data_IF_186834499186
#
_entry.id   IF_186834499186
#
_cell.length_a   1.000
_cell.length_b   1.000
_cell.length_c   1.000
_cell.angle_alpha   90.00
_cell.angle_beta   90.00
_cell.angle_gamma   90.00
#
_symmetry.space_group_name_H-M   'P 1'
#
loop_
_entity.id
_entity.type
_entity.pdbx_description
1 polymer ?
#
# COMPACT_ATOMS: atom_id res chain seq x y z
N UNK A 1 7.27 17.94 5.15
CA UNK A 1 7.15 17.40 4.34
C UNK A 1 7.21 15.90 4.33
N UNK A 2 5.56 15.56 4.01
CA UNK A 2 5.14 14.22 4.50
C UNK A 2 5.22 13.55 3.64
N UNK A 3 6.92 13.21 3.10
CA UNK A 3 7.48 12.30 2.05
C UNK A 3 7.11 10.58 2.94
N UNK A 4 6.80 9.64 2.10
CA UNK A 4 6.28 8.72 3.13
C UNK A 4 8.13 8.24 2.82
N UNK A 5 8.68 7.96 4.15
CA UNK A 5 9.80 7.68 4.63
C UNK A 5 10.39 5.94 4.56
N UNK A 6 9.69 5.32 4.25
CA UNK A 6 9.22 4.56 4.29
C UNK A 6 9.25 3.82 2.35
N UNK A 7 9.26 4.46 1.29
CA UNK A 7 9.66 4.38 -0.26
C UNK A 7 10.54 3.75 -0.16
N UNK A 8 11.89 4.51 -0.29
CA UNK A 8 12.80 3.60 -0.68
C UNK A 8 12.79 2.35 0.48
N UNK A 9 12.52 1.94 1.09
CA UNK A 9 12.93 0.63 2.21
C UNK A 9 12.01 -0.80 1.11
N UNK A 10 10.54 -0.15 0.91
CA UNK A 10 9.35 -0.92 0.30
C UNK A 10 9.66 -1.24 -1.03
N UNK A 11 10.33 -0.24 -1.69
CA UNK A 11 10.92 -0.21 -3.19
C UNK A 11 11.91 -1.26 -3.24
N UNK A 12 13.12 -1.17 -1.96
CA UNK A 12 14.59 -2.46 -2.19
C UNK A 12 14.06 -3.46 -1.84
N UNK A 13 13.15 -3.69 -0.72
CA UNK A 13 12.35 -4.88 -0.32
C UNK A 13 11.12 -5.75 -1.20
N UNK A 14 10.62 -4.99 -2.33
CA UNK A 14 10.02 -5.66 -3.80
C UNK A 14 11.05 -6.28 -4.67
N UNK A 15 12.21 -5.05 -4.73
CA UNK A 15 13.33 -5.55 -5.64
C UNK A 15 14.27 -7.06 -5.17
N UNK A 16 14.28 -6.97 -4.18
CA UNK A 16 15.05 -8.32 -3.59
C UNK A 16 13.99 -9.41 -3.87
N UNK A 17 12.22 -9.29 -3.80
CA UNK A 17 11.74 -10.29 -3.69
C UNK A 17 11.10 -10.74 -5.37
N UNK A 18 12.11 -10.17 -5.94
CA UNK A 18 12.05 -10.40 -7.69
C UNK A 18 11.21 -9.47 -8.44
N UNK A 19 10.70 -8.54 -7.71
CA UNK A 19 9.35 -7.56 -8.26
C UNK A 19 10.32 -6.75 -9.23
N UNK A 20 10.11 -6.11 -10.16
CA UNK A 20 10.13 -5.27 -11.16
C UNK A 20 9.50 -3.72 -10.95
N UNK A 21 9.75 -3.16 -10.27
CA UNK A 21 9.37 -1.86 -9.98
C UNK A 21 8.73 -0.86 -11.80
N UNK A 22 7.51 -0.92 -12.03
CA UNK A 22 7.15 -0.70 -13.39
C UNK A 22 6.89 0.68 -13.40
N UNK A 23 6.46 1.36 -12.33
CA UNK A 23 5.66 2.85 -11.89
C UNK A 23 5.63 3.22 -10.66
N UNK A 24 6.39 4.46 -10.40
CA UNK A 24 6.61 4.85 -9.08
C UNK A 24 6.82 6.49 -9.55
N UNK A 25 5.74 6.95 -9.44
CA UNK A 25 4.45 6.85 -9.12
C UNK A 25 3.53 6.19 -9.68
N UNK A 26 2.74 5.27 -9.43
CA UNK A 26 1.62 4.60 -10.50
C UNK A 26 0.31 5.86 -10.36
N UNK A 27 0.27 6.21 -11.44
CA UNK A 27 -1.02 6.98 -11.56
C UNK A 27 -2.40 6.66 -11.89
N UNK A 28 -3.65 6.66 -11.35
CA UNK A 28 -4.84 5.91 -11.59
C UNK A 28 -5.25 7.66 -11.97
N UNK A 29 -5.99 6.75 -13.21
CA UNK A 29 -6.82 7.66 -14.51
C UNK A 29 -8.28 7.50 -14.37
N UNK A 30 -9.30 7.99 -13.97
CA UNK A 30 -10.79 7.42 -14.27
C UNK A 30 -11.53 8.58 -14.09
N UNK A 31 -12.89 8.07 -15.40
CA UNK A 31 -13.27 9.14 -15.54
C UNK A 31 -13.16 10.48 -16.70
N UNK A 32 -13.83 11.16 -16.73
CA UNK A 32 -13.87 12.12 -17.54
C UNK A 32 -13.46 13.46 -16.82
N UNK A 33 -12.99 13.24 -15.90
CA UNK A 33 -12.66 14.53 -15.44
C UNK A 33 -11.01 14.29 -14.71
N UNK A 34 -10.78 13.02 -15.16
CA UNK A 34 -8.90 12.68 -15.55
C UNK A 34 -8.68 12.51 -13.50
N UNK A 35 -9.68 11.60 -12.70
CA UNK A 35 -9.06 12.03 -11.31
C UNK A 35 -7.80 11.52 -10.92
N UNK A 36 -7.31 12.55 -10.85
CA UNK A 36 -5.58 11.89 -10.32
C UNK A 36 -5.91 11.64 -9.22
N UNK A 37 -5.59 10.46 -8.74
CA UNK A 37 -5.66 9.63 -7.81
C UNK A 37 -4.35 10.51 -6.35
N UNK A 38 -4.43 11.42 -6.29
CA UNK A 38 -3.59 12.24 -5.60
C UNK A 38 -4.07 12.68 -4.54
N UNK A 39 -4.57 11.92 -3.30
CA UNK A 39 -4.88 12.03 -2.28
C UNK A 39 -3.75 12.42 -1.46
N UNK A 40 -3.45 13.59 -1.23
CA UNK A 40 -2.11 13.95 -0.60
C UNK A 40 -1.04 14.10 -0.43
N UNK A 41 -0.45 13.56 -1.74
CA UNK A 41 0.79 13.02 -2.50
C UNK A 41 1.33 11.84 -1.95
N UNK A 42 -0.15 10.72 -2.15
CA UNK A 42 0.63 9.58 -1.99
C UNK A 42 0.89 8.58 -2.72
N UNK A 43 2.43 7.77 -2.53
CA UNK A 43 3.01 7.23 -3.53
C UNK A 43 2.39 5.78 -3.66
N UNK A 44 2.02 5.60 -4.75
CA UNK A 44 1.06 4.37 -5.46
C UNK A 44 2.75 3.94 -6.18
N UNK A 45 3.01 2.30 -6.11
CA UNK A 45 3.99 1.60 -6.78
C UNK A 45 3.49 0.50 -7.45
N UNK A 46 3.61 -0.07 -8.63
CA UNK A 46 3.59 -0.68 -9.53
C UNK A 46 4.64 -1.69 -9.73
N UNK A 47 4.52 -2.71 -9.82
CA UNK A 47 5.72 -3.78 -9.64
C UNK A 47 5.01 -4.51 -10.59
N UNK A 48 6.07 -6.13 -10.90
CA UNK A 48 5.40 -6.89 -11.47
C UNK A 48 6.51 -8.34 -11.59
N UNK A 49 5.86 -9.63 -11.74
CA UNK A 49 6.70 -10.25 -11.32
C UNK A 49 6.03 -11.72 -11.69
N UNK A 50 7.02 -12.24 -12.96
CA UNK A 50 6.68 -13.52 -13.21
C UNK A 50 5.13 -13.49 -13.92
N UNK A 51 4.76 -12.53 -14.65
CA UNK A 51 3.31 -11.78 -14.97
C UNK A 51 2.45 -11.66 -14.17
N UNK A 52 2.43 -11.92 -13.03
CA UNK A 52 1.65 -10.78 -11.80
C UNK A 52 1.90 -9.29 -11.79
N UNK A 53 0.55 -8.78 -11.36
CA UNK A 53 0.94 -7.51 -11.30
C UNK A 53 0.22 -6.87 -10.03
N UNK A 54 1.01 -6.30 -9.21
CA UNK A 54 0.02 -5.32 -8.40
C UNK A 54 0.70 -3.80 -8.11
N UNK A 55 -0.36 -3.32 -7.33
CA UNK A 55 -0.02 -1.83 -6.93
C UNK A 55 0.17 -1.76 -4.99
N UNK A 56 0.96 -1.04 -4.94
CA UNK A 56 1.64 -1.19 -3.77
C UNK A 56 0.87 0.71 -3.12
N UNK A 57 0.41 0.72 -1.82
CA UNK A 57 0.46 1.39 -1.20
C UNK A 57 1.04 2.21 0.27
N UNK A 58 1.59 2.75 0.13
CA UNK A 58 3.03 2.69 1.58
C UNK A 58 2.76 3.67 2.30
N UNK A 59 2.51 3.04 3.76
CA UNK A 59 2.42 4.18 4.95
C UNK A 59 3.25 4.06 5.84
N UNK A 60 3.35 4.61 6.71
CA UNK A 60 3.85 4.98 7.81
C UNK A 60 3.60 4.70 9.39
N UNK A 61 2.54 5.52 9.31
CA UNK A 61 1.50 5.53 10.39
C UNK A 61 2.34 6.15 11.82
N UNK A 62 3.08 6.86 11.55
CA UNK A 62 3.78 8.05 11.68
C UNK A 62 3.36 9.16 12.39
N UNK A 63 1.98 9.42 11.92
CA UNK A 63 1.77 10.72 12.14
C UNK A 63 0.89 10.80 13.93
N UNK A 64 0.83 11.97 14.47
CA UNK A 64 -0.13 12.08 15.57
C UNK A 64 -1.07 11.43 15.91
N UNK A 65 -2.12 10.75 14.77
CA UNK A 65 -2.90 9.78 15.45
C UNK A 65 -3.21 8.65 15.00
N UNK A 66 -2.55 7.85 14.82
CA UNK A 66 -2.54 6.00 14.10
C UNK A 66 -4.24 5.69 13.79
N UNK A 67 -5.18 6.32 14.39
CA UNK A 67 -6.64 6.04 13.94
C UNK A 67 -6.71 7.04 12.49
N UNK A 68 -6.58 8.15 13.02
CA UNK A 68 -6.58 9.10 11.32
C UNK A 68 -5.99 8.69 10.51
N UNK A 69 -4.28 8.21 10.82
CA UNK A 69 -3.97 7.95 9.46
C UNK A 69 -4.55 6.69 9.07
N UNK A 70 -4.98 5.67 9.84
CA UNK A 70 -5.84 4.02 9.49
C UNK A 70 -7.46 4.46 8.90
N UNK A 71 -8.23 5.30 9.17
CA UNK A 71 -9.21 6.17 8.56
C UNK A 71 -8.60 6.23 7.02
N UNK A 72 -7.64 7.33 7.11
CA UNK A 72 -7.35 7.55 5.72
C UNK A 72 -6.51 6.47 4.84
N UNK A 73 -6.01 5.43 5.58
CA UNK A 73 -5.82 4.24 4.79
C UNK A 73 -6.98 3.59 4.26
N UNK A 74 -7.32 3.19 4.89
CA UNK A 74 -8.58 2.69 4.79
C UNK A 74 -9.72 3.47 3.28
N UNK A 75 -9.52 5.03 3.25
CA UNK A 75 -10.67 5.52 2.29
C UNK A 75 -9.45 5.67 0.82
N UNK A 76 -8.35 6.07 1.03
CA UNK A 76 -7.68 5.59 -0.12
C UNK A 76 -7.34 4.21 -0.24
N UNK A 77 -7.20 3.43 0.52
CA UNK A 77 -7.28 2.09 -0.03
C UNK A 77 -8.82 1.14 -0.75
N UNK A 78 -9.71 1.60 -0.77
CA UNK A 78 -10.93 1.22 -0.70
C UNK A 78 -11.36 1.97 -2.36
N UNK A 79 -10.79 3.71 -2.23
CA UNK A 79 -11.10 4.29 -3.78
C UNK A 79 -9.73 3.64 -4.69
N UNK A 80 -8.72 3.52 -4.49
CA UNK A 80 -8.42 2.58 -5.74
C UNK A 80 -8.09 1.37 -5.72
N UNK A 81 -9.04 0.53 -4.98
CA UNK A 81 -9.39 -0.79 -5.18
C UNK A 81 -10.62 -0.58 -6.42
N UNK A 82 -11.56 0.26 -5.84
CA UNK A 82 -12.38 0.27 -7.31
C UNK A 82 -12.17 0.65 -8.68
N UNK A 83 -11.18 2.17 -8.38
CA UNK A 83 -11.02 2.25 -9.49
C UNK A 83 -10.00 1.21 -10.46
N UNK A 84 -9.20 0.21 -9.60
CA UNK A 84 -8.37 -0.79 -9.96
C UNK A 84 -8.84 -1.68 -10.56
N UNK A 85 -10.35 -2.11 -10.40
CA UNK A 85 -10.91 -3.34 -10.56
C UNK A 85 -11.91 -2.76 -11.79
N UNK A 86 -11.95 -1.47 -12.38
CA UNK A 86 -12.37 -0.72 -13.67
C UNK A 86 -11.69 -0.78 -14.48
N UNK A 87 -9.79 -0.21 -14.38
CA UNK A 87 -8.99 -0.20 -15.62
C UNK A 87 -8.06 -1.52 -15.14
N UNK A 88 -7.99 -1.85 -14.51
CA UNK A 88 -6.78 -2.89 -14.28
C UNK A 88 -7.50 -3.83 -13.32
N UNK A 89 -8.08 -4.84 -13.44
CA UNK A 89 -9.28 -6.18 -12.78
C UNK A 89 -7.75 -6.77 -12.46
N UNK A 90 -6.49 -7.37 -12.96
CA UNK A 90 -5.88 -8.13 -12.75
C UNK A 90 -4.89 -7.55 -11.98
N UNK A 91 -4.54 -6.84 -11.98
CA UNK A 91 -3.56 -6.01 -10.54
C UNK A 91 -4.23 -6.12 -9.16
N UNK A 92 -3.23 -6.64 -8.06
CA UNK A 92 -3.44 -7.36 -6.94
C UNK A 92 -2.99 -5.73 -5.90
N UNK A 93 -4.04 -5.27 -5.44
CA UNK A 93 -3.70 -3.56 -4.36
C UNK A 93 -3.15 -4.00 -3.33
N UNK A 94 -1.86 -4.16 -2.56
CA UNK A 94 -1.83 -3.86 -1.18
C UNK A 94 -1.51 -2.86 -0.85
N UNK A 95 -1.23 -2.63 0.61
CA UNK A 95 -0.89 -1.64 1.96
C UNK A 95 0.62 -2.92 2.14
N UNK A 96 1.42 -1.56 2.20
CA UNK A 96 2.62 -1.84 2.66
C UNK A 96 2.79 -1.67 4.07
N UNK A 97 3.20 -1.65 5.16
CA UNK A 97 3.53 -0.99 6.65
C UNK A 97 4.95 -1.71 6.69
N UNK A 98 5.69 -1.05 7.57
CA UNK A 98 6.33 -2.06 8.39
C UNK A 98 6.33 -2.99 9.58
N UNK A 99 6.96 -3.63 9.94
CA UNK A 99 7.07 -4.81 10.94
C UNK A 99 6.30 -4.21 12.35
N UNK A 100 7.29 -3.03 12.36
CA UNK A 100 6.95 -2.28 13.77
C UNK A 100 5.67 -2.08 13.89
N UNK A 101 5.35 -1.33 13.10
CA UNK A 101 3.50 -1.04 12.57
C UNK A 101 2.83 -2.41 12.44
N UNK A 102 2.64 -3.34 12.31
CA UNK A 102 2.17 -4.62 12.23
C UNK A 102 1.71 -5.31 13.23
N UNK A 103 3.18 -5.14 14.23
CA UNK A 103 3.27 -5.73 15.79
C UNK A 103 3.09 -4.66 16.94
N UNK A 104 2.55 -3.47 16.81
CA UNK A 104 1.89 -2.71 18.17
C UNK A 104 0.40 -2.30 16.91
N UNK A 105 0.33 -1.38 16.55
CA UNK A 105 -1.36 -0.53 15.92
C UNK A 105 -2.30 -1.45 14.85
N UNK A 106 -1.22 -2.58 14.43
CA UNK A 106 -1.72 -3.28 13.59
C UNK A 106 -3.12 -4.89 14.19
N UNK A 107 -2.12 -4.69 15.39
CA UNK A 107 -2.61 -5.93 16.43
C UNK A 107 -3.98 -5.20 17.32
N UNK A 108 -4.30 -3.86 16.90
CA UNK A 108 -5.55 -3.30 18.32
C UNK A 108 -6.98 -4.06 17.65
N UNK A 109 -7.80 -3.58 18.17
CA UNK A 109 -9.11 -4.38 17.36
C UNK A 109 -9.58 -3.78 16.71
N UNK A 110 -9.24 -2.30 16.48
CA UNK A 110 -9.92 -1.34 15.26
C UNK A 110 -9.02 -1.75 14.04
N UNK A 111 -8.05 -2.26 14.05
CA UNK A 111 -7.50 -2.36 12.81
C UNK A 111 -8.19 -3.98 12.77
N UNK A 112 -7.91 -4.42 13.49
CA UNK A 112 -8.65 -6.51 13.46
C UNK A 112 -9.67 -6.54 12.77
N UNK A 113 -10.71 -5.65 13.22
CA UNK A 113 -12.28 -5.70 13.22
C UNK A 113 -12.66 -5.38 11.32
N UNK A 114 -11.72 -4.24 10.83
CA UNK A 114 -11.50 -4.30 9.15
C UNK A 114 -10.55 -4.85 8.02
N UNK A 115 -9.81 -5.75 8.91
CA UNK A 115 -8.84 -7.25 8.45
C UNK A 115 -9.50 -7.83 8.23
N UNK A 116 -10.80 -7.91 9.06
CA UNK A 116 -11.26 -9.52 9.48
C UNK A 116 -11.62 -10.12 7.68
N UNK A 117 -12.53 -8.79 6.93
CA UNK A 117 -12.89 -9.69 5.37
C UNK A 117 -12.27 -9.38 4.83
N UNK A 118 -10.31 -9.84 4.99
CA UNK A 118 -9.78 -9.85 3.81
C UNK A 118 -9.40 -9.15 2.76
N UNK A 119 -10.29 -7.99 2.37
CA UNK A 119 -10.16 -6.62 1.72
C UNK A 119 -9.21 -6.31 1.49
N UNK A 120 -8.38 -5.81 2.53
CA UNK A 120 -7.30 -5.29 2.44
C UNK A 120 -6.36 -5.90 2.77
N UNK A 121 -5.30 -6.28 1.74
CA UNK A 121 -4.32 -6.92 1.76
C UNK A 121 -2.83 -6.31 2.27
N UNK A 122 -1.87 -7.27 2.82
CA UNK A 122 -0.93 -6.29 3.29
C UNK A 122 0.78 -6.88 3.08
N UNK A 123 1.29 -6.12 2.68
CA UNK A 123 2.84 -6.49 2.46
C UNK A 123 3.44 -5.74 3.55
N UNK A 124 4.10 -7.04 4.81
CA UNK A 124 4.59 -6.16 5.70
C UNK A 124 6.33 -6.31 5.36
N UNK A 125 7.20 -5.49 5.95
CA UNK A 125 8.42 -5.14 5.51
C UNK A 125 8.81 -4.42 6.94
N UNK A 126 10.53 -5.05 6.89
CA UNK A 126 11.42 -5.14 8.02
C UNK A 126 12.29 -4.10 7.12
N UNK A 127 11.83 -2.41 7.97
CA UNK A 127 12.44 -1.43 7.03
C UNK A 127 14.10 -1.21 7.81
N UNK A 128 15.02 -1.93 8.32
CA UNK A 128 16.33 -1.90 8.54
C UNK A 128 16.77 -2.87 7.40
N UNK A 129 16.15 -4.09 7.58
CA UNK A 129 16.72 -5.40 6.48
C UNK A 129 16.34 -4.73 5.47
N UNK A 130 15.10 -4.69 4.83
CA UNK A 130 14.85 -4.04 3.37
C UNK A 130 14.23 -5.07 2.97
N UNK A 131 13.52 -5.95 3.78
CA UNK A 131 12.79 -7.24 2.91
C UNK A 131 11.59 -7.35 3.52
N UNK A 132 10.77 -7.92 2.75
CA UNK A 132 9.72 -8.45 3.24
C UNK A 132 9.53 -9.77 3.78
N UNK A 133 8.88 -9.40 5.11
CA UNK A 133 8.60 -10.02 6.47
C UNK A 133 7.07 -11.36 6.35
N UNK A 134 6.30 -10.81 5.24
CA UNK A 134 5.51 -11.47 5.62
C UNK A 134 4.11 -10.51 4.08
N UNK A 135 3.50 -11.68 3.36
CA UNK A 135 2.33 -11.60 2.64
C UNK A 135 0.98 -11.64 3.06
N UNK A 136 0.36 -10.63 3.43
CA UNK A 136 -1.64 -10.88 3.82
C UNK A 136 -2.27 -11.11 3.04
N UNK A 137 -2.91 -12.11 2.51
CA UNK A 137 -3.87 -11.88 1.57
C UNK A 137 -5.32 -12.00 2.25
#
# INVERSE_FOLDING_TARGET
MAKDIYLTNVRTALEKDGWRITDDPLTLQFGSRGVFVDLGAKKLLAAERDGQTIAVEIKSFLGKSPVKDWENAIGQYTLYLKILSKIDPDRTLYLAITEEIYASFFAEDIVQVVLADGVIKLIVVDSIQEVITRWIN
#
